data_IF_583859053784
#
_entry.id   IF_583859053784
#
_cell.length_a   1.000
_cell.length_b   1.000
_cell.length_c   1.000
_cell.angle_alpha   90.00
_cell.angle_beta   90.00
_cell.angle_gamma   90.00
#
_symmetry.space_group_name_H-M   'P 1'
#
loop_
_entity.id
_entity.type
_entity.pdbx_description
1 polymer ?
#
# COMPACT_ATOMS: atom_id res chain seq x y z
N UNK A 1 33.36 -30.62 33.19
CA UNK A 1 33.16 -30.42 32.43
C UNK A 1 32.86 -29.89 32.04
N UNK A 2 33.06 -29.88 31.90
CA UNK A 2 32.67 -29.81 31.09
C UNK A 2 32.14 -29.10 30.34
N UNK A 3 32.57 -29.66 30.10
CA UNK A 3 31.75 -29.13 29.25
C UNK A 3 31.52 -28.46 29.12
N UNK A 4 31.97 -28.67 28.36
CA UNK A 4 31.38 -28.38 28.09
C UNK A 4 31.10 -27.40 27.72
N UNK A 5 31.93 -28.19 27.68
CA UNK A 5 30.97 -27.60 26.86
C UNK A 5 30.80 -26.95 26.26
N UNK A 6 30.74 -27.25 26.25
CA UNK A 6 30.32 -27.18 25.97
C UNK A 6 30.24 -26.20 25.09
N UNK A 7 30.46 -26.12 25.52
CA UNK A 7 29.90 -26.44 24.33
C UNK A 7 29.87 -25.26 23.43
N UNK A 8 30.28 -25.82 23.61
CA UNK A 8 29.49 -25.22 22.96
C UNK A 8 29.31 -25.23 21.96
N UNK A 9 29.44 -25.67 22.22
CA UNK A 9 28.81 -25.19 21.29
C UNK A 9 28.75 -24.57 20.73
N UNK A 10 28.60 -24.93 20.87
CA UNK A 10 28.20 -24.74 19.98
C UNK A 10 27.56 -24.44 19.92
N UNK A 11 27.58 -24.47 20.12
CA UNK A 11 27.39 -24.15 19.48
C UNK A 11 27.06 -23.10 18.80
N UNK A 12 27.67 -24.02 18.35
CA UNK A 12 26.93 -23.85 17.81
C UNK A 12 26.74 -23.36 16.81
N UNK A 13 26.73 -23.71 16.64
CA UNK A 13 26.42 -23.09 16.03
C UNK A 13 25.72 -22.92 15.47
N UNK A 14 25.68 -23.19 15.65
CA UNK A 14 24.68 -23.22 14.65
C UNK A 14 24.95 -22.27 13.80
N UNK A 15 25.42 -21.70 13.85
CA UNK A 15 25.88 -21.33 12.84
C UNK A 15 25.80 -21.35 12.03
N UNK A 16 26.10 -21.87 10.33
CA UNK A 16 26.09 -21.70 9.54
C UNK A 16 25.02 -20.94 8.81
N UNK A 17 23.99 -21.19 9.04
CA UNK A 17 22.77 -20.52 8.54
C UNK A 17 22.66 -19.14 8.64
N UNK A 18 23.49 -18.38 9.46
CA UNK A 18 23.83 -17.14 9.48
C UNK A 18 24.87 -16.57 8.57
N UNK A 19 25.42 -17.20 7.88
CA UNK A 19 26.23 -16.75 6.57
C UNK A 19 25.28 -16.86 5.11
N UNK A 20 24.66 -17.52 5.23
CA UNK A 20 23.36 -17.31 4.57
C UNK A 20 22.57 -16.44 4.80
N UNK A 21 21.81 -16.15 5.96
CA UNK A 21 20.97 -15.34 6.48
C UNK A 21 21.70 -13.98 5.37
N UNK A 22 22.81 -13.13 5.83
CA UNK A 22 23.38 -12.11 5.72
C UNK A 22 23.10 -11.61 3.67
N UNK A 23 23.36 -13.20 3.46
CA UNK A 23 23.32 -12.73 1.81
C UNK A 23 21.87 -12.44 1.48
N UNK A 24 21.49 -13.38 1.75
CA UNK A 24 20.05 -13.04 1.69
C UNK A 24 19.38 -11.51 2.27
N UNK A 25 19.67 -11.00 3.17
CA UNK A 25 19.32 -10.05 3.40
C UNK A 25 19.70 -8.59 2.71
N UNK A 26 21.13 -8.71 2.45
CA UNK A 26 21.50 -7.47 1.21
C UNK A 26 20.41 -7.93 -0.07
N UNK A 27 20.30 -9.04 -0.55
CA UNK A 27 19.46 -9.57 -1.29
C UNK A 27 17.75 -8.65 -1.42
N UNK A 28 17.67 -9.12 -0.21
CA UNK A 28 16.29 -8.47 0.14
C UNK A 28 16.19 -6.95 -0.28
N UNK A 29 17.05 -6.35 0.67
CA UNK A 29 17.23 -4.96 0.06
C UNK A 29 16.91 -4.38 -0.79
N UNK A 30 18.12 -5.00 -2.11
CA UNK A 30 17.99 -4.97 -3.85
C UNK A 30 16.29 -5.20 -4.30
N UNK A 31 16.01 -6.27 -3.40
CA UNK A 31 14.47 -7.28 -4.42
C UNK A 31 13.35 -6.89 -3.65
N UNK A 32 13.68 -6.30 -2.36
CA UNK A 32 12.08 -6.24 -1.97
C UNK A 32 10.81 -5.91 -2.50
N UNK A 33 9.93 -6.54 -2.21
CA UNK A 33 8.75 -6.43 -3.13
C UNK A 33 7.90 -5.05 -2.22
N UNK A 34 7.01 -5.04 -3.25
CA UNK A 34 6.19 -3.70 -3.44
C UNK A 34 5.30 -3.89 -1.31
N UNK A 35 5.08 -4.92 -1.58
CA UNK A 35 3.88 -5.07 -0.06
C UNK A 35 4.96 -5.52 0.98
N UNK A 36 6.29 -5.85 1.19
CA UNK A 36 7.30 -5.54 1.96
C UNK A 36 7.30 -4.07 2.44
N UNK A 37 7.78 -3.12 1.22
CA UNK A 37 8.51 -2.08 1.44
C UNK A 37 7.36 -1.31 2.11
N UNK A 38 5.84 -1.34 1.89
CA UNK A 38 4.65 -1.19 2.58
C UNK A 38 4.58 -1.37 3.88
N UNK A 39 4.95 -2.34 4.43
CA UNK A 39 4.85 -2.95 5.84
C UNK A 39 5.93 -2.41 6.77
N UNK A 40 7.06 -2.06 6.15
CA UNK A 40 8.06 -1.14 6.32
C UNK A 40 7.95 0.09 6.43
N UNK A 41 7.15 0.65 5.83
CA UNK A 41 6.69 2.19 5.72
C UNK A 41 5.68 2.35 6.86
N UNK A 42 4.47 1.45 7.04
CA UNK A 42 3.53 1.41 7.66
C UNK A 42 4.62 1.29 9.68
N UNK A 43 5.57 0.06 9.38
CA UNK A 43 6.05 0.13 11.16
C UNK A 43 6.89 1.14 11.08
N UNK A 44 7.54 1.72 10.39
CA UNK A 44 8.76 3.02 10.41
C UNK A 44 7.75 4.51 10.89
N UNK A 45 6.59 4.68 10.56
CA UNK A 45 6.03 5.76 11.30
C UNK A 45 5.72 5.70 12.80
N UNK A 46 5.55 4.47 13.37
CA UNK A 46 5.37 4.71 14.75
C UNK A 46 4.17 5.25 15.22
N UNK A 47 2.91 6.01 14.66
CA UNK A 47 2.04 6.61 15.27
C UNK A 47 1.38 5.91 14.81
N UNK A 48 -0.04 7.59 14.44
CA UNK A 48 -1.84 6.85 14.16
C UNK A 48 -1.06 6.67 12.76
N UNK A 49 -0.25 7.87 12.12
CA UNK A 49 -0.83 7.99 10.65
C UNK A 49 -0.10 5.85 10.00
N UNK A 50 1.06 5.51 10.69
CA UNK A 50 1.05 3.72 10.63
C UNK A 50 -0.50 2.98 10.48
N UNK A 51 -0.76 3.26 11.53
CA UNK A 51 -2.29 2.53 11.80
C UNK A 51 -3.27 3.12 10.76
N UNK A 52 -3.57 4.65 10.61
CA UNK A 52 -4.12 4.89 9.48
C UNK A 52 -3.90 4.40 8.04
N UNK A 53 -2.48 4.12 7.56
CA UNK A 53 -2.20 3.21 6.61
C UNK A 53 -2.66 2.02 6.61
N UNK A 54 -2.98 1.36 7.65
CA UNK A 54 -3.04 -0.25 7.68
C UNK A 54 -4.31 -0.45 7.60
N UNK A 55 -5.23 0.83 7.95
CA UNK A 55 -6.19 0.72 8.05
C UNK A 55 -7.08 0.53 6.38
N UNK A 56 -6.36 1.45 6.09
CA UNK A 56 -6.53 2.03 4.34
C UNK A 56 -6.30 0.50 3.53
N UNK A 57 -4.97 0.24 3.81
CA UNK A 57 -4.56 -0.39 3.21
C UNK A 57 -5.71 -2.21 3.28
N UNK A 58 -5.96 -2.52 4.53
CA UNK A 58 -7.17 -3.10 4.85
C UNK A 58 -8.19 -3.38 3.88
N UNK A 59 -8.59 -2.31 4.38
CA UNK A 59 -10.10 -1.65 3.17
C UNK A 59 -9.50 -2.18 1.51
N UNK A 60 -8.59 -1.74 1.01
CA UNK A 60 -8.50 -1.46 -0.18
C UNK A 60 -8.15 -3.48 -0.40
N UNK A 61 -7.77 -4.24 0.12
CA UNK A 61 -7.43 -5.54 0.02
C UNK A 61 -8.99 -6.51 0.07
N UNK A 62 -9.51 -5.75 1.15
CA UNK A 62 -11.40 -6.19 1.31
C UNK A 62 -11.77 -5.95 0.14
N UNK A 63 -12.05 -4.83 -0.37
CA UNK A 63 -12.65 -4.18 -1.03
C UNK A 63 -12.29 -4.85 -3.03
N UNK A 64 -10.97 -5.06 -2.52
CA UNK A 64 -10.34 -6.25 -3.91
C UNK A 64 -9.52 -6.87 -3.87
N UNK A 65 -9.95 -7.79 -3.64
CA UNK A 65 -9.22 -9.16 -3.03
C UNK A 65 -7.59 -9.62 -4.47
N UNK A 66 -8.02 -8.83 -5.57
CA UNK A 66 -7.31 -9.15 -6.43
C UNK A 66 -5.97 -7.91 -6.84
N UNK A 67 -5.86 -7.09 -5.57
CA UNK A 67 -5.78 -5.78 -5.76
C UNK A 67 -3.72 -5.85 -6.03
N UNK A 68 -3.52 -5.45 -7.03
CA UNK A 68 -1.52 -5.40 -7.09
C UNK A 68 -1.16 -4.24 -6.05
N UNK A 69 -0.30 -4.33 -5.20
CA UNK A 69 0.40 -3.17 -4.22
C UNK A 69 1.72 -2.75 -5.49
N UNK A 70 1.96 -1.77 -5.46
CA UNK A 70 2.89 -1.48 -6.26
C UNK A 70 3.66 -0.25 -5.10
N UNK A 71 5.04 -0.20 -5.66
CA UNK A 71 6.05 1.05 -4.77
C UNK A 71 6.36 1.85 -5.87
N UNK A 72 6.36 3.22 -5.66
CA UNK A 72 6.42 4.23 -6.98
C UNK A 72 7.30 5.42 -6.52
N UNK A 73 7.68 6.26 -7.22
CA UNK A 73 8.44 7.33 -6.93
C UNK A 73 9.19 7.65 -5.87
N UNK A 74 9.83 6.49 -5.58
CA UNK A 74 10.87 6.34 -4.40
C UNK A 74 10.41 6.33 -3.01
N UNK A 75 8.99 6.11 -2.86
CA UNK A 75 8.48 5.73 -1.66
C UNK A 75 7.07 5.92 -1.17
N UNK A 76 6.31 5.74 -2.01
CA UNK A 76 5.02 5.82 -2.54
C UNK A 76 4.07 4.43 -2.58
N UNK A 77 3.15 3.93 -1.65
CA UNK A 77 2.33 3.02 -2.25
C UNK A 77 1.44 3.13 -2.81
N UNK A 78 0.79 2.11 -3.96
CA UNK A 78 0.03 2.24 -5.26
C UNK A 78 -0.52 1.03 -5.35
N UNK A 79 -2.22 1.24 -5.40
CA UNK A 79 -2.53 0.19 -5.84
C UNK A 79 -3.47 0.02 -7.13
N UNK A 80 -3.50 -1.36 -7.44
CA UNK A 80 -3.36 -0.96 -9.09
C UNK A 80 -4.42 -2.74 -9.24
N UNK A 81 -5.48 -2.25 -10.30
CA UNK A 81 -6.30 -3.37 -10.89
C UNK A 81 -6.75 -3.07 -12.15
N UNK A 82 -6.17 -3.49 -13.55
CA UNK A 82 -5.95 -3.39 -14.61
C UNK A 82 -6.07 -1.29 -14.65
N UNK A 83 -4.96 -0.85 -13.74
CA UNK A 83 -4.09 -0.09 -13.69
C UNK A 83 -4.14 0.98 -12.41
N UNK A 84 -3.33 1.86 -12.32
CA UNK A 84 -3.50 2.37 -11.11
C UNK A 84 -4.48 3.16 -10.41
N UNK A 85 -5.10 2.71 -9.09
CA UNK A 85 -6.45 3.32 -8.87
C UNK A 85 -6.26 4.16 -7.43
N UNK A 86 -5.32 4.16 -6.79
CA UNK A 86 -5.03 5.05 -5.58
C UNK A 86 -3.73 4.80 -5.45
N UNK A 87 -3.48 6.24 -4.75
CA UNK A 87 -2.28 5.95 -3.92
C UNK A 87 -2.12 6.62 -2.48
N UNK A 88 -1.11 6.66 -1.77
CA UNK A 88 -1.48 6.53 -0.34
C UNK A 88 0.33 7.65 0.39
N UNK A 89 -0.04 8.75 1.08
CA UNK A 89 0.98 9.60 1.18
C UNK A 89 0.94 9.52 2.86
N UNK A 90 1.88 9.10 3.68
CA UNK A 90 2.15 9.97 5.29
C UNK A 90 2.66 11.29 4.76
N UNK A 91 1.79 12.10 5.52
CA UNK A 91 2.19 13.62 5.78
C UNK A 91 2.97 14.23 7.02
N UNK A 92 3.24 15.07 7.68
CA UNK A 92 3.34 15.09 8.84
C UNK A 92 2.24 15.08 9.75
N UNK A 93 1.10 15.66 9.34
CA UNK A 93 -0.10 15.91 10.56
C UNK A 93 -1.12 14.83 9.52
N UNK A 94 -1.50 14.60 8.56
CA UNK A 94 -2.45 13.84 7.63
C UNK A 94 -2.00 12.57 6.94
N UNK A 95 -3.01 11.78 6.58
CA UNK A 95 -2.46 10.66 5.71
C UNK A 95 -3.48 10.85 4.14
N UNK A 96 -2.89 10.92 3.06
CA UNK A 96 -3.27 11.43 2.12
C UNK A 96 -3.74 10.44 1.08
N UNK A 97 -4.77 9.78 0.52
CA UNK A 97 -5.22 8.90 -0.05
C UNK A 97 -5.40 9.77 -1.17
N UNK A 98 -5.30 9.51 -2.11
CA UNK A 98 -5.28 10.06 -3.73
C UNK A 98 -5.89 9.17 -4.83
N UNK A 99 -7.15 9.39 -5.62
CA UNK A 99 -7.55 8.52 -6.53
C UNK A 99 -7.25 9.05 -7.72
N UNK A 100 -6.72 8.47 -8.73
CA UNK A 100 -6.28 8.48 -10.14
C UNK A 100 -6.80 9.47 -10.51
N UNK A 101 -8.40 8.86 -10.58
CA UNK A 101 -9.31 9.56 -11.30
C UNK A 101 -10.47 9.73 -10.34
N UNK A 102 -10.41 10.39 -9.60
CA UNK A 102 -11.66 11.10 -8.51
C UNK A 102 -12.11 11.76 -9.05
N UNK A 103 -11.49 12.90 -9.80
CA UNK A 103 -12.78 13.51 -11.02
C UNK A 103 -14.11 12.84 -11.74
N UNK A 104 -13.44 11.58 -11.71
CA UNK A 104 -14.71 10.92 -12.66
C UNK A 104 -15.77 10.32 -11.68
N UNK A 105 -15.24 10.17 -10.78
CA UNK A 105 -16.20 9.16 -9.70
C UNK A 105 -17.05 9.98 -8.60
N UNK A 106 -18.32 9.47 -9.10
CA UNK A 106 -19.18 9.99 -8.08
C UNK A 106 -19.10 9.94 -6.51
N UNK A 107 -19.10 10.94 -5.78
CA UNK A 107 -18.73 11.05 -4.32
C UNK A 107 -19.77 11.41 -3.46
N UNK A 108 -20.94 10.72 -3.66
CA UNK A 108 -22.59 11.00 -2.88
C UNK A 108 -22.47 11.33 -1.60
N UNK A 109 -21.28 10.42 -0.62
CA UNK A 109 -21.03 11.21 0.81
C UNK A 109 -19.79 12.31 0.82
N UNK A 110 -19.56 13.06 -0.30
CA UNK A 110 -18.27 14.19 -0.14
C UNK A 110 -17.20 13.84 0.51
N UNK A 111 -16.36 12.63 0.30
CA UNK A 111 -15.11 12.06 1.16
C UNK A 111 -14.20 13.00 0.70
N UNK A 112 -13.98 13.54 -0.91
CA UNK A 112 -12.66 14.00 -1.08
C UNK A 112 -12.68 15.19 -0.41
N UNK A 113 -11.54 15.66 -0.41
CA UNK A 113 -11.51 17.07 0.72
C UNK A 113 -10.08 17.97 0.22
N UNK A 114 -9.40 17.53 -0.77
CA UNK A 114 -8.05 17.70 -1.10
C UNK A 114 -8.54 17.65 -2.37
N UNK A 115 -7.20 18.87 -3.13
CA UNK A 115 -7.38 18.31 -4.61
C UNK A 115 -8.76 18.78 -5.20
N UNK A 116 -9.82 19.23 -5.14
CA UNK A 116 -10.96 19.98 -5.46
C UNK A 116 -11.35 19.79 -6.89
N UNK A 117 -9.41 21.13 -7.30
CA UNK A 117 -9.57 21.64 -8.17
C UNK A 117 -8.80 20.93 -9.29
N UNK A 118 -8.46 19.73 -9.42
CA UNK A 118 -8.21 18.86 -10.53
C UNK A 118 -8.78 18.51 -11.40
N UNK A 119 -7.64 18.21 -12.51
CA UNK A 119 -9.35 17.61 -13.47
C UNK A 119 -9.02 15.90 -13.76
N UNK A 120 -8.03 15.35 -12.91
CA UNK A 120 -8.18 14.02 -12.94
C UNK A 120 -8.41 13.34 -11.30
N UNK A 121 -7.67 14.02 -10.47
CA UNK A 121 -7.34 13.14 -8.73
C UNK A 121 -7.98 14.51 -8.21
N UNK A 122 -8.47 13.68 -7.12
CA UNK A 122 -8.95 13.64 -5.89
C UNK A 122 -8.55 13.20 -4.79
N UNK A 123 -8.70 13.56 -3.62
CA UNK A 123 -8.04 13.02 -2.52
C UNK A 123 -8.66 13.45 -1.05
N UNK A 124 -8.29 12.13 -0.21
CA UNK A 124 -9.15 12.50 1.09
C UNK A 124 -8.12 12.71 1.54
N UNK A 125 -7.61 13.89 2.52
CA UNK A 125 -6.86 13.74 4.02
C UNK A 125 -7.65 13.61 5.08
N UNK A 126 -6.96 12.81 5.58
CA UNK A 126 -7.55 12.04 6.70
C UNK A 126 -5.99 12.63 8.35
N UNK A 127 -6.65 13.74 9.01
CA UNK A 127 -5.75 13.39 10.05
C UNK A 127 -6.09 12.98 11.08
N UNK A 128 -5.42 12.99 12.33
CA UNK A 128 -5.22 12.12 13.49
C UNK A 128 -6.62 11.90 14.30
N UNK A 129 -7.64 13.18 14.21
CA UNK A 129 -8.82 13.30 14.70
C UNK A 129 -10.18 12.68 13.45
N UNK A 130 -9.87 12.91 12.70
CA UNK A 130 -10.35 12.18 11.62
C UNK A 130 -11.39 10.86 11.53
N UNK A 131 -12.72 10.46 11.71
CA UNK A 131 -13.20 9.60 11.74
C UNK A 131 -12.90 8.84 9.87
N UNK A 132 -12.84 7.84 9.61
CA UNK A 132 -13.00 7.41 8.18
C UNK A 132 -13.78 6.44 8.00
N UNK A 133 -14.90 6.49 6.76
CA UNK A 133 -16.14 6.41 6.39
C UNK A 133 -15.80 5.49 5.83
N UNK A 134 -15.79 3.92 6.46
CA UNK A 134 -15.16 2.90 6.03
C UNK A 134 -16.06 2.10 4.42
N UNK A 135 -17.56 2.02 4.65
CA UNK A 135 -18.32 1.89 3.90
C UNK A 135 -18.48 2.95 3.02
N UNK A 136 -18.33 4.33 3.09
CA UNK A 136 -17.74 5.04 2.02
C UNK A 136 -16.67 4.97 0.97
N UNK A 137 -15.48 4.99 1.90
CA UNK A 137 -14.58 4.54 1.30
C UNK A 137 -14.59 3.30 0.35
N UNK A 138 -15.00 2.72 0.78
CA UNK A 138 -15.31 1.19 -0.07
C UNK A 138 -15.87 1.36 -1.18
N UNK A 139 -16.75 2.02 -1.11
CA UNK A 139 -17.81 2.90 -2.51
C UNK A 139 -17.23 3.15 -3.49
N UNK A 140 -16.34 4.04 -2.73
CA UNK A 140 -15.60 4.71 -3.44
C UNK A 140 -14.59 4.19 -4.34
N UNK A 141 -13.80 2.87 -3.95
CA UNK A 141 -12.92 2.13 -4.19
C UNK A 141 -13.64 1.47 -4.98
N UNK A 142 -14.78 0.72 -5.32
CA UNK A 142 -15.16 0.28 -5.77
C UNK A 142 -15.66 0.86 -7.62
N UNK A 143 -16.19 1.79 -6.64
CA UNK A 143 -15.99 2.72 -7.99
C UNK A 143 -14.64 3.01 -8.62
N UNK A 144 -13.81 3.25 -8.30
CA UNK A 144 -12.40 3.61 -8.81
C UNK A 144 -12.32 2.68 -9.79
N UNK A 145 -12.24 1.11 -9.38
CA UNK A 145 -12.02 -0.06 -10.00
C UNK A 145 -12.64 -0.44 -11.31
N UNK A 146 -14.16 -0.24 -11.03
CA UNK A 146 -15.12 -0.36 -11.87
C UNK A 146 -14.97 0.98 -12.97
N UNK A 147 -14.49 1.89 -12.94
CA UNK A 147 -13.45 2.74 -13.63
C UNK A 147 -12.59 2.52 -14.72
N UNK A 148 -11.77 1.98 -14.02
CA UNK A 148 -10.46 1.43 -14.61
C UNK A 148 -11.01 0.13 -15.39
N UNK A 149 -11.93 -0.72 -14.89
CA UNK A 149 -12.20 -1.60 -16.11
C UNK A 149 -12.65 -1.54 -17.33
N UNK A 150 -14.00 -0.67 -17.12
CA UNK A 150 -14.51 -0.12 -18.62
C UNK A 150 -13.95 0.90 -19.08
N UNK A 151 -12.56 1.61 -18.81
CA UNK A 151 -11.69 2.38 -19.42
C UNK A 151 -10.73 1.41 -20.13
N UNK A 152 -10.35 0.55 -19.03
CA UNK A 152 -8.71 -0.49 -19.87
C UNK A 152 -9.16 -1.01 -20.23
N UNK A 153 -9.92 -1.89 -20.21
CA UNK A 153 -10.60 -3.18 -21.21
C UNK A 153 -11.05 -3.30 -22.08
N UNK A 154 -11.75 -2.27 -22.19
CA UNK A 154 -12.80 -2.15 -23.52
C UNK A 154 -11.60 -1.48 -24.73
N UNK A 155 -10.82 -0.51 -24.04
CA UNK A 155 -9.79 -0.07 -25.36
C UNK A 155 -8.72 -1.51 -25.51
N UNK A 156 -8.33 -2.19 -24.52
CA UNK A 156 -7.38 -2.84 -25.31
C UNK A 156 -7.56 -4.10 -26.35
N UNK A 157 -9.68 -4.30 -25.95
CA UNK A 157 -10.12 -5.13 -26.75
C UNK A 157 -10.21 -4.53 -28.52
N UNK A 158 -10.46 -3.08 -27.99
CA UNK A 158 -10.75 -2.26 -29.41
C UNK A 158 -9.54 -2.11 -29.83
N UNK A 159 -8.30 -2.44 -30.14
CA UNK A 159 -7.09 -2.09 -30.39
C UNK A 159 -6.78 -3.46 -31.24
N UNK A 160 -7.20 -4.70 -30.51
CA UNK A 160 -6.95 -5.74 -31.53
C UNK A 160 -7.72 -5.97 -32.47
N UNK A 161 -9.15 -5.12 -32.67
CA UNK A 161 -10.24 -4.72 -33.52
C UNK A 161 -9.68 -4.06 -34.62
#
# INVERSE_FOLDING_TARGET
MKAQGMVVEQARRPKPSSSRGRSRSKREGATMSAPERIDKLIAGLGDWRGERLAEIRKLIHETDPGVVEDWKWMGTPVWSNEGMYVLANAHKNKVKLTFFHGAELADPKKLFNAGLDGNKWRAIDLGKEDRMDKAGLKALLRAAIAYNRENTVPKSKGSRV
#
